data_IF_502676414687
#
_entry.id   IF_502676414687
#
_cell.length_a   1.000
_cell.length_b   1.000
_cell.length_c   1.000
_cell.angle_alpha   90.00
_cell.angle_beta   90.00
_cell.angle_gamma   90.00
#
_symmetry.space_group_name_H-M   'P 1'
#
loop_
_entity.id
_entity.type
_entity.pdbx_description
1 polymer ?
#
# COMPACT_ATOMS: atom_id res chain seq x y z
N UNK A 1 -23.82 19.07 16.08
CA UNK A 1 -22.48 19.16 16.25
C UNK A 1 -21.58 17.91 15.69
N UNK A 2 -21.21 17.96 14.16
CA UNK A 2 -20.51 17.16 13.42
C UNK A 2 -19.13 16.94 14.25
N UNK A 3 -18.94 15.28 15.06
CA UNK A 3 -18.28 14.90 15.50
C UNK A 3 -16.89 14.92 14.93
N UNK A 4 -16.07 15.48 14.67
CA UNK A 4 -14.55 15.88 13.63
C UNK A 4 -14.46 14.27 13.76
N UNK A 5 -14.18 13.83 12.32
CA UNK A 5 -13.29 12.69 12.59
C UNK A 5 -12.26 12.47 13.55
N UNK A 6 -12.66 11.60 14.58
CA UNK A 6 -10.90 11.40 15.37
C UNK A 6 -9.83 11.28 14.64
N UNK A 7 -9.37 10.16 13.60
CA UNK A 7 -8.22 10.39 13.03
C UNK A 7 -8.75 11.20 11.04
N UNK A 8 -7.62 11.79 11.21
CA UNK A 8 -7.18 12.12 9.72
C UNK A 8 -6.30 11.71 8.80
N UNK A 9 -6.57 11.81 8.11
CA UNK A 9 -5.59 11.42 6.19
C UNK A 9 -4.27 12.27 6.62
N UNK A 10 -3.14 12.35 5.86
CA UNK A 10 -1.75 12.69 5.89
C UNK A 10 -2.15 14.16 5.29
N UNK A 11 -1.62 15.12 6.05
CA UNK A 11 -1.69 16.78 5.11
C UNK A 11 -0.06 16.76 4.18
N UNK A 12 -0.47 17.23 2.97
CA UNK A 12 0.11 17.53 1.87
C UNK A 12 1.19 18.76 2.42
N UNK A 13 2.22 19.01 1.79
CA UNK A 13 3.30 20.57 1.54
C UNK A 13 2.51 21.34 1.72
N UNK A 14 1.67 21.20 1.03
CA UNK A 14 0.44 22.78 0.35
C UNK A 14 -0.68 22.86 1.35
N UNK A 15 -0.52 21.94 2.41
CA UNK A 15 -1.76 22.43 3.52
C UNK A 15 -2.77 21.11 3.31
N UNK A 16 -3.37 20.64 1.99
CA UNK A 16 -4.05 20.09 1.57
C UNK A 16 -4.34 18.70 2.12
N UNK A 17 -5.40 18.71 2.81
CA UNK A 17 -5.61 17.18 3.69
C UNK A 17 -5.98 16.15 2.69
N UNK A 18 -5.40 14.97 3.09
CA UNK A 18 -5.87 13.68 2.03
C UNK A 18 -6.89 13.02 3.02
N UNK A 19 -7.82 12.17 2.36
CA UNK A 19 -8.65 11.33 3.39
C UNK A 19 -7.57 10.11 3.50
N UNK A 20 -8.62 9.84 4.81
CA UNK A 20 -7.26 8.81 5.66
C UNK A 20 -7.52 7.36 4.70
N UNK A 21 -8.82 7.20 3.99
CA UNK A 21 -8.82 6.08 3.77
C UNK A 21 -8.75 6.01 2.13
N UNK A 22 -8.51 5.30 0.85
CA UNK A 22 -8.60 5.59 -0.55
C UNK A 22 -9.44 3.66 -0.66
N UNK A 23 -10.15 3.72 -1.59
CA UNK A 23 -10.67 2.41 -1.98
C UNK A 23 -10.72 2.37 -3.53
N UNK A 24 -10.79 1.24 -4.14
CA UNK A 24 -10.10 0.59 -5.46
C UNK A 24 -10.57 -0.76 -5.24
N UNK A 25 -12.12 -1.02 -5.92
CA UNK A 25 -12.31 -2.12 -6.00
C UNK A 25 -12.51 -2.98 -4.75
N UNK A 26 -11.73 -4.21 -4.70
CA UNK A 26 -11.90 -4.97 -2.67
C UNK A 26 -10.02 -4.14 -2.25
N UNK A 27 -9.26 -3.26 -2.96
CA UNK A 27 -8.19 -2.59 -2.25
C UNK A 27 -8.29 -1.72 -1.61
N UNK A 28 -8.14 -1.81 -0.43
CA UNK A 28 -8.43 -0.56 0.64
C UNK A 28 -7.01 0.12 0.96
N UNK A 29 -6.63 1.28 0.94
CA UNK A 29 -5.46 1.89 1.36
C UNK A 29 -5.88 2.61 2.08
N UNK A 30 -5.21 2.47 3.78
CA UNK A 30 -5.34 3.70 4.84
C UNK A 30 -3.79 4.35 4.73
N UNK A 31 -3.89 5.65 5.40
CA UNK A 31 -2.80 6.41 5.20
C UNK A 31 -3.29 7.50 6.60
N UNK A 32 -2.32 7.72 7.33
CA UNK A 32 -3.00 8.42 8.78
C UNK A 32 -1.66 8.72 9.23
N UNK A 33 -1.26 9.84 9.96
CA UNK A 33 -0.18 10.94 10.30
C UNK A 33 0.16 10.27 11.99
N UNK A 34 -0.91 9.38 12.02
CA UNK A 34 0.02 8.50 13.19
C UNK A 34 0.11 7.02 13.52
N UNK A 35 0.57 6.42 14.28
CA UNK A 35 0.40 4.57 14.25
C UNK A 35 -1.06 4.32 15.04
N UNK A 36 -1.11 5.41 15.93
CA UNK A 36 -2.02 4.94 16.91
C UNK A 36 -3.79 5.27 15.80
N UNK A 37 -3.66 5.67 14.96
CA UNK A 37 -4.53 6.80 14.33
C UNK A 37 -4.95 5.55 13.14
N UNK A 38 -4.10 5.06 12.70
CA UNK A 38 -4.04 3.50 12.06
C UNK A 38 -4.71 2.63 12.41
N UNK A 39 -4.29 2.32 13.75
CA UNK A 39 -4.69 0.91 14.68
C UNK A 39 -6.62 1.40 14.80
N UNK A 40 -6.30 2.56 14.96
CA UNK A 40 -8.09 2.80 15.21
C UNK A 40 -8.75 2.70 14.20
N UNK A 41 -8.29 3.24 12.48
CA UNK A 41 -9.46 3.06 11.57
C UNK A 41 -9.43 1.72 11.55
N UNK A 42 -8.00 0.47 11.46
CA UNK A 42 -8.26 -0.59 11.17
C UNK A 42 -9.23 -1.15 12.35
N UNK A 43 -9.16 -1.47 13.48
CA UNK A 43 -10.26 -1.40 14.00
C UNK A 43 -11.70 -1.45 13.66
N UNK A 44 -12.37 -0.29 13.38
CA UNK A 44 -13.53 0.30 12.86
C UNK A 44 -13.65 -0.58 11.55
N UNK A 45 -13.01 -0.26 10.55
CA UNK A 45 -12.66 -1.11 9.32
C UNK A 45 -13.34 -2.98 9.45
N UNK A 46 -12.37 -2.95 10.64
CA UNK A 46 -12.96 -5.07 10.69
C UNK A 46 -14.19 -4.81 11.28
N UNK A 47 -14.76 -3.89 12.19
CA UNK A 47 -16.46 -4.09 12.62
C UNK A 47 -17.45 -3.81 10.85
N UNK A 48 -16.76 -2.89 10.25
CA UNK A 48 -17.50 -2.79 9.19
C UNK A 48 -17.29 -3.93 8.24
N UNK A 49 -16.55 -4.50 8.13
CA UNK A 49 -16.03 -5.40 6.86
C UNK A 49 -17.14 -6.66 7.52
N UNK A 50 -16.72 -7.00 8.87
CA UNK A 50 -17.75 -7.99 9.57
C UNK A 50 -18.93 -8.03 9.27
N UNK A 51 -19.46 -6.83 9.47
CA UNK A 51 -20.88 -6.85 9.41
C UNK A 51 -21.33 -6.63 8.05
N UNK A 52 -20.40 -6.44 7.29
CA UNK A 52 -20.40 -6.62 5.56
C UNK A 52 -20.60 -8.15 5.09
N UNK A 53 -20.21 -9.32 6.20
CA UNK A 53 -20.12 -10.46 6.07
C UNK A 53 -18.64 -10.75 4.91
N UNK A 54 -17.81 -9.96 5.08
CA UNK A 54 -16.66 -9.91 4.25
C UNK A 54 -15.26 -9.92 5.60
N UNK A 55 -13.88 -10.43 5.34
CA UNK A 55 -13.08 -10.52 5.44
C UNK A 55 -11.99 -9.66 5.17
N UNK A 56 -11.06 -9.23 5.63
CA UNK A 56 -9.68 -9.17 5.24
C UNK A 56 -8.80 -10.09 5.09
N UNK A 57 -7.88 -10.16 4.02
CA UNK A 57 -6.58 -11.52 3.93
C UNK A 57 -5.47 -10.63 4.42
N UNK A 58 -5.36 -10.87 5.73
CA UNK A 58 -3.80 -10.26 6.43
C UNK A 58 -2.18 -10.75 5.43
N UNK A 59 -2.84 -11.73 4.94
CA UNK A 59 -1.56 -12.54 4.27
C UNK A 59 -1.18 -11.67 2.70
N UNK A 60 -2.03 -11.15 2.36
CA UNK A 60 -2.20 -10.11 1.03
C UNK A 60 -2.15 -8.69 1.62
N UNK A 61 -2.63 -8.12 2.50
CA UNK A 61 -2.33 -7.12 3.36
C UNK A 61 -0.79 -6.55 3.36
N UNK A 62 -0.12 -5.26 3.61
CA UNK A 62 0.86 -4.83 4.11
C UNK A 62 0.58 -3.98 4.69
N UNK A 63 1.97 -3.34 5.52
CA UNK A 63 1.94 -2.10 6.49
C UNK A 63 2.99 -1.54 6.67
N UNK A 64 3.37 -0.36 6.45
CA UNK A 64 4.71 0.31 6.53
C UNK A 64 4.28 1.62 7.29
N UNK A 65 5.22 1.98 8.33
CA UNK A 65 5.54 3.40 8.55
C UNK A 65 6.57 4.36 8.32
N UNK A 66 6.33 5.54 8.07
CA UNK A 66 7.32 6.31 7.51
C UNK A 66 8.03 7.46 8.64
N UNK A 67 9.03 7.61 9.19
CA UNK A 67 9.11 8.55 9.87
C UNK A 67 10.47 9.77 8.88
N UNK A 68 10.16 11.23 9.14
CA UNK A 68 11.58 11.71 8.52
C UNK A 68 11.71 10.92 7.32
N UNK A 69 11.17 10.91 6.21
CA UNK A 69 11.36 9.94 5.03
C UNK A 69 11.92 8.69 4.89
N UNK A 70 11.95 8.19 5.61
CA UNK A 70 12.45 6.73 6.24
C UNK A 70 11.24 5.68 6.68
N UNK A 71 11.43 4.38 6.03
CA UNK A 71 10.81 3.43 6.77
C UNK A 71 11.01 2.68 8.15
N UNK A 72 9.92 3.00 9.28
CA UNK A 72 10.72 2.16 10.56
C UNK A 72 9.77 0.97 10.98
N UNK A 73 10.74 -0.04 11.07
CA UNK A 73 10.19 -1.29 10.94
C UNK A 73 10.44 -1.92 12.42
N UNK A 74 9.56 -0.70 13.31
CA UNK A 74 9.29 -1.20 14.62
C UNK A 74 7.74 -1.23 14.89
N UNK A 75 6.74 -0.70 14.25
CA UNK A 75 5.41 -0.78 14.21
C UNK A 75 4.35 -2.17 13.73
N UNK A 76 3.96 -2.65 14.66
CA UNK A 76 3.39 -3.77 13.82
C UNK A 76 1.72 -3.14 13.70
N UNK A 77 1.08 -3.47 12.80
CA UNK A 77 -0.50 -3.58 12.88
C UNK A 77 -1.27 -4.59 12.73
N UNK A 78 -2.14 -5.37 13.20
CA UNK A 78 -3.07 -6.17 13.25
C UNK A 78 -4.50 -6.22 12.37
N UNK A 79 -4.78 -7.38 12.00
CA UNK A 79 -6.06 -7.43 11.52
C UNK A 79 -6.94 -9.30 11.60
N UNK A 80 -8.22 -9.00 12.25
CA UNK A 80 -8.61 -10.26 12.76
C UNK A 80 -7.07 -10.75 13.82
N UNK A 81 -6.49 -10.17 14.61
CA UNK A 81 -5.40 -10.55 15.50
C UNK A 81 -4.36 -11.17 14.98
N UNK A 82 -4.37 -11.52 13.53
CA UNK A 82 -3.26 -11.35 12.89
C UNK A 82 -2.51 -10.54 12.77
N UNK A 83 -1.09 -10.42 12.70
CA UNK A 83 -0.06 -9.55 12.15
C UNK A 83 -0.25 -8.85 10.53
N UNK A 84 -0.49 -8.15 10.65
CA UNK A 84 0.37 -7.45 8.92
C UNK A 84 1.51 -7.38 8.57
N UNK A 85 1.97 -8.30 7.55
CA UNK A 85 3.67 -8.28 7.28
C UNK A 85 4.04 -6.86 7.01
N UNK A 86 5.15 -6.66 7.15
CA UNK A 86 5.91 -5.03 6.99
C UNK A 86 6.47 -5.33 5.62
N UNK A 87 6.48 -4.04 4.53
CA UNK A 87 7.02 -4.11 3.40
C UNK A 87 7.94 -4.02 3.39
N UNK A 88 8.81 -4.29 4.76
CA UNK A 88 10.09 -4.75 4.73
C UNK A 88 10.59 -5.90 4.40
N UNK A 89 9.52 -6.73 5.33
CA UNK A 89 9.46 -8.50 5.29
C UNK A 89 9.12 -8.58 3.94
N UNK A 90 8.25 -8.29 3.08
CA UNK A 90 7.46 -8.81 1.97
C UNK A 90 6.98 -7.58 1.06
N UNK A 91 7.39 -7.42 0.17
CA UNK A 91 7.60 -5.79 -1.02
C UNK A 91 5.56 -6.55 -1.25
N UNK A 92 4.85 -5.30 -2.05
CA UNK A 92 3.49 -5.40 -2.56
C UNK A 92 3.65 -4.76 -3.68
N UNK A 93 2.81 -5.60 -4.67
CA UNK A 93 2.46 -4.91 -5.83
C UNK A 93 0.89 -4.19 -5.51
N UNK A 94 1.25 -3.13 -5.60
CA UNK A 94 -0.76 -2.54 -5.83
C UNK A 94 -0.63 -1.08 -6.99
N UNK A 95 -1.65 -1.57 -7.99
CA UNK A 95 -1.96 -0.90 -8.97
C UNK A 95 -0.92 -0.74 -9.77
N UNK A 96 -0.09 -2.42 -10.22
CA UNK A 96 0.67 -2.11 -11.24
C UNK A 96 1.92 -2.06 -10.65
N UNK A 97 2.33 -1.06 -9.69
CA UNK A 97 3.55 -0.54 -9.04
C UNK A 97 4.34 -1.25 -7.61
N UNK A 98 5.45 -2.20 -7.77
CA UNK A 98 5.90 -2.79 -6.70
C UNK A 98 6.50 -1.99 -5.90
N UNK A 99 6.09 -1.88 -4.44
CA UNK A 99 6.92 -1.32 -3.05
C UNK A 99 7.46 -1.95 -2.17
N UNK A 100 9.01 -1.38 -2.35
CA UNK A 100 9.48 -2.10 -1.58
C UNK A 100 10.51 -1.02 0.32
N UNK A 101 10.59 -1.44 0.95
CA UNK A 101 11.57 -0.50 1.70
C UNK A 101 12.58 0.55 1.18
N UNK A 102 12.82 0.57 -0.10
CA UNK A 102 13.54 1.65 -0.42
C UNK A 102 13.02 2.53 -0.52
N UNK A 103 11.71 2.21 -0.91
CA UNK A 103 10.78 3.63 -1.59
C UNK A 103 11.21 3.98 -3.26
N UNK A 104 12.56 3.59 -3.90
CA UNK A 104 12.85 3.88 -4.94
C UNK A 104 12.18 3.19 -6.23
N UNK A 105 11.77 3.94 -6.67
CA UNK A 105 11.61 3.68 -8.47
C UNK A 105 12.76 1.97 -9.30
N UNK A 106 14.03 2.63 -8.44
CA UNK A 106 15.70 2.01 -9.48
C UNK A 106 15.56 0.64 -9.86
N UNK A 107 14.66 -0.60 -8.78
CA UNK A 107 14.44 -1.50 -9.25
C UNK A 107 13.89 -1.88 -10.29
N UNK A 108 12.14 -1.30 -10.42
CA UNK A 108 11.26 -1.02 -11.71
C UNK A 108 11.24 -0.28 -12.42
N UNK A 109 12.14 0.31 -12.95
CA UNK A 109 13.02 1.30 -14.14
C UNK A 109 13.77 -0.66 -14.73
N UNK A 110 14.75 -0.59 -13.88
CA UNK A 110 15.47 -1.64 -14.59
C UNK A 110 14.70 -3.22 -14.57
N UNK A 111 14.08 -3.76 -13.81
CA UNK A 111 13.14 -4.53 -14.60
C UNK A 111 12.30 -4.32 -15.90
N UNK A 112 11.50 -3.65 -16.15
CA UNK A 112 10.68 -2.22 -17.29
C UNK A 112 11.95 -2.23 -18.51
N UNK A 113 13.73 -2.30 -18.34
CA UNK A 113 14.27 -1.96 -19.19
C UNK A 113 14.53 -3.44 -19.84
N UNK A 114 14.71 -4.46 -19.06
CA UNK A 114 14.62 -5.76 -19.15
C UNK A 114 13.87 -6.61 -19.68
N UNK A 115 12.66 -6.17 -19.27
CA UNK A 115 11.60 -7.11 -20.08
C UNK A 115 11.50 -6.16 -21.48
N UNK A 116 11.16 -5.04 -21.50
CA UNK A 116 11.55 -4.32 -22.80
C UNK A 116 12.47 -4.85 -23.74
N UNK A 117 13.49 -5.41 -23.58
CA UNK A 117 14.87 -5.24 -23.88
C UNK A 117 14.58 -7.15 -24.88
N UNK A 118 13.76 -7.86 -23.76
CA UNK A 118 13.84 -9.49 -23.57
C UNK A 118 12.35 -9.12 -25.19
N UNK A 119 11.11 -8.33 -25.01
CA UNK A 119 10.28 -8.31 -25.70
C UNK A 119 10.23 -8.19 -27.22
N UNK A 120 11.68 -6.78 -27.68
CA UNK A 120 12.40 -6.26 -28.58
C UNK A 120 12.94 -7.67 -29.55
N UNK A 121 13.96 -8.42 -28.67
CA UNK A 121 14.39 -9.55 -29.25
C UNK A 121 13.46 -10.61 -29.82
N UNK A 122 12.33 -11.07 -29.08
CA UNK A 122 11.45 -12.07 -29.35
C UNK A 122 10.88 -10.96 -30.46
N UNK A 123 10.64 -10.28 -30.55
CA UNK A 123 10.04 -9.12 -32.07
C UNK A 123 10.56 -9.98 -33.28
N UNK A 124 11.73 -9.17 -32.85
CA UNK A 124 13.38 -9.11 -34.09
C UNK A 124 13.52 -10.72 -34.58
N UNK A 125 13.26 -11.74 -33.90
CA UNK A 125 12.82 -13.25 -33.79
C UNK A 125 12.01 -13.77 -34.42
N UNK A 126 11.12 -13.34 -34.72
CA UNK A 126 9.71 -13.67 -34.97
C UNK A 126 9.22 -13.77 -36.62
N UNK A 127 10.37 -13.10 -37.03
CA UNK A 127 10.04 -13.09 -38.48
C UNK A 127 8.99 -12.25 -39.28
N UNK A 128 8.34 -11.25 -38.35
CA UNK A 128 7.03 -10.53 -38.88
C UNK A 128 7.44 -9.49 -39.88
N UNK A 129 7.01 -9.43 -40.80
CA UNK A 129 7.31 -8.60 -41.65
C UNK A 129 6.76 -6.83 -41.20
N UNK A 130 7.96 -5.96 -40.85
CA UNK A 130 7.60 -4.96 -40.49
C UNK A 130 6.31 -3.82 -40.96
#
# INVERSE_FOLDING_TARGET
MSAEPECRGPRTNSGQRQPPIRAFMDDLTVMTESVPGCRWILKGLEELVEWAQMRFKPAKSRSMVLRKGKVVDKFRFNIADTAIPSISEKPVKSLGKVFDCSLRDTSSIQSTCTELDGWLKSVDKSGLPG
#
